data_IF_800583990125
#
_entry.id   IF_800583990125
#
_cell.length_a   1.000
_cell.length_b   1.000
_cell.length_c   1.000
_cell.angle_alpha   90.00
_cell.angle_beta   90.00
_cell.angle_gamma   90.00
#
_symmetry.space_group_name_H-M   'P 1'
#
loop_
_entity.id
_entity.type
_entity.pdbx_description
1 polymer ?
#
# COMPACT_ATOMS: atom_id res chain seq x y z
N UNK A 1 15.74 -5.22 -19.62
CA UNK A 1 15.37 -6.14 -18.49
C UNK A 1 16.72 -6.03 -17.94
N UNK A 2 16.83 -5.63 -16.65
CA UNK A 2 17.36 -5.96 -15.87
C UNK A 2 17.05 -6.86 -15.01
N UNK A 3 18.58 -7.88 -14.65
CA UNK A 3 18.22 -9.40 -14.14
C UNK A 3 18.83 -8.34 -12.48
N UNK A 4 18.06 -8.60 -11.57
CA UNK A 4 18.48 -8.22 -9.96
C UNK A 4 19.18 -9.84 -9.78
N UNK A 5 20.31 -9.69 -9.69
CA UNK A 5 21.24 -10.60 -8.70
C UNK A 5 21.67 -9.69 -7.96
N UNK A 6 21.81 -9.92 -6.72
CA UNK A 6 22.21 -9.55 -4.99
C UNK A 6 23.39 -9.60 -5.57
N UNK A 7 24.77 -8.31 -5.46
CA UNK A 7 26.02 -8.80 -4.99
C UNK A 7 25.96 -9.94 -4.14
N UNK A 8 26.91 -10.69 -5.04
CA UNK A 8 27.85 -12.14 -4.58
C UNK A 8 28.82 -11.57 -3.33
N UNK A 9 28.54 -11.92 -2.04
CA UNK A 9 30.50 -11.01 -1.42
C UNK A 9 30.01 -11.75 -0.12
N UNK A 10 30.93 -13.27 0.19
CA UNK A 10 31.14 -13.26 1.52
C UNK A 10 30.72 -13.37 2.67
N UNK A 11 30.89 -14.37 3.94
CA UNK A 11 30.39 -14.65 4.98
C UNK A 11 31.14 -14.07 5.96
N UNK A 12 29.86 -12.77 5.88
CA UNK A 12 29.61 -11.79 7.28
C UNK A 12 28.92 -12.04 7.98
N UNK A 13 29.72 -12.72 9.46
CA UNK A 13 28.91 -13.08 10.68
C UNK A 13 27.55 -12.07 10.92
N UNK A 14 26.26 -12.21 11.16
CA UNK A 14 25.56 -11.38 11.54
C UNK A 14 25.45 -11.01 13.04
N UNK A 15 26.82 -10.67 13.76
CA UNK A 15 26.81 -9.39 15.11
C UNK A 15 26.78 -8.09 14.78
N UNK A 16 26.54 -7.69 15.78
CA UNK A 16 25.71 -6.29 15.70
C UNK A 16 24.98 -5.13 14.76
N UNK A 17 24.00 -4.47 15.13
CA UNK A 17 23.39 -3.77 14.07
C UNK A 17 23.82 -2.28 14.14
N UNK A 18 24.30 -1.68 13.59
CA UNK A 18 24.33 -0.20 13.39
C UNK A 18 22.58 0.17 13.23
N UNK A 19 22.42 1.51 13.66
CA UNK A 19 21.40 2.25 14.05
C UNK A 19 21.21 2.65 12.66
N UNK A 20 20.37 2.32 11.68
CA UNK A 20 20.33 2.71 10.02
C UNK A 20 19.48 2.03 9.22
N UNK A 21 19.00 0.79 9.44
CA UNK A 21 18.80 -0.22 8.91
C UNK A 21 17.50 -0.46 8.57
N UNK A 22 16.47 -0.08 7.62
CA UNK A 22 15.06 0.14 7.16
C UNK A 22 15.06 -1.38 7.32
N UNK A 23 14.16 -2.12 8.43
CA UNK A 23 13.54 -3.14 8.70
C UNK A 23 12.36 -3.35 7.34
N UNK A 24 12.25 -4.47 7.01
CA UNK A 24 11.06 -4.65 6.01
C UNK A 24 9.98 -4.77 6.68
N UNK A 25 9.69 -4.42 7.89
CA UNK A 25 8.27 -4.00 8.84
C UNK A 25 8.13 -2.36 8.83
N UNK A 26 9.54 -1.48 8.67
CA UNK A 26 9.30 -0.61 9.18
C UNK A 26 8.00 0.01 7.47
N UNK A 27 8.11 -0.81 6.70
CA UNK A 27 7.54 -0.32 5.29
C UNK A 27 6.15 -0.57 5.24
N UNK A 28 5.75 -1.34 5.94
CA UNK A 28 4.31 -1.91 6.05
C UNK A 28 3.56 -1.34 7.12
N UNK A 29 2.58 -0.68 6.93
CA UNK A 29 1.66 0.30 7.85
C UNK A 29 1.23 -0.75 8.80
N UNK A 30 0.85 -1.06 10.39
CA UNK A 30 0.67 -1.87 11.36
C UNK A 30 -0.55 -1.92 10.76
N UNK A 31 -1.66 -3.52 11.23
CA UNK A 31 -2.52 -3.96 9.92
C UNK A 31 -3.09 -4.84 10.99
N UNK A 32 -4.62 -4.92 10.99
CA UNK A 32 -5.24 -6.14 11.61
C UNK A 32 -6.16 -6.85 10.88
N UNK A 33 -6.31 -8.11 10.77
CA UNK A 33 -7.64 -8.51 10.24
C UNK A 33 -8.52 -8.86 11.34
N UNK A 34 -9.80 -8.09 11.08
CA UNK A 34 -10.61 -8.23 11.96
C UNK A 34 -11.96 -9.33 11.18
N UNK A 35 -12.30 -10.25 11.76
CA UNK A 35 -13.14 -9.87 13.68
C UNK A 35 -11.61 -10.19 14.15
N UNK A 36 -10.86 -11.27 13.80
CA UNK A 36 -10.18 -12.09 14.77
C UNK A 36 -9.11 -11.01 15.80
N UNK A 37 -8.59 -9.79 15.12
CA UNK A 37 -7.46 -9.03 15.93
C UNK A 37 -7.81 -7.77 16.42
N UNK A 38 -8.95 -8.25 16.55
CA UNK A 38 -10.51 -6.68 17.40
C UNK A 38 -9.83 -6.70 18.24
N UNK A 39 -9.48 -7.22 19.14
CA UNK A 39 -8.72 -7.00 20.56
C UNK A 39 -7.44 -6.71 20.61
N UNK A 40 -6.61 -6.86 19.67
CA UNK A 40 -5.34 -6.41 19.77
C UNK A 40 -5.01 -5.00 19.21
N UNK A 41 -6.31 -4.82 17.97
CA UNK A 41 -6.67 -2.99 17.28
C UNK A 41 -7.43 -2.31 18.22
N UNK A 42 -7.92 -3.06 19.23
CA UNK A 42 -8.75 -1.99 20.41
C UNK A 42 -7.55 -1.57 20.93
N UNK A 43 -6.25 -2.30 21.54
CA UNK A 43 -5.51 -1.70 22.38
C UNK A 43 -4.49 -0.56 21.74
N UNK A 44 -4.15 -1.06 20.20
CA UNK A 44 -3.10 -0.20 19.67
C UNK A 44 -3.82 1.39 19.31
N UNK A 45 -4.99 0.99 18.98
CA UNK A 45 -6.27 2.48 18.59
C UNK A 45 -6.05 3.06 20.35
N UNK A 46 -6.08 2.39 21.11
CA UNK A 46 -6.15 3.41 22.79
C UNK A 46 -4.43 3.68 23.02
N UNK A 47 -3.81 3.23 22.79
CA UNK A 47 -2.19 3.81 22.83
C UNK A 47 -2.08 5.24 21.64
N UNK A 48 -2.56 5.33 20.36
CA UNK A 48 -2.74 6.58 19.78
C UNK A 48 -4.04 6.77 19.39
N UNK A 49 -4.90 7.46 20.74
CA UNK A 49 -6.04 7.55 20.18
C UNK A 49 -7.09 8.79 18.92
N UNK A 50 -5.36 9.54 18.86
CA UNK A 50 -5.46 10.55 17.33
C UNK A 50 -4.94 10.39 15.63
N UNK A 51 -4.94 8.37 15.83
CA UNK A 51 -3.97 7.77 14.59
C UNK A 51 -5.42 7.73 13.87
N UNK A 52 -5.38 8.08 12.48
CA UNK A 52 -6.45 7.72 11.58
C UNK A 52 -6.04 6.45 10.83
N UNK A 53 -7.48 5.69 10.74
CA UNK A 53 -7.30 3.99 9.94
C UNK A 53 -7.98 4.08 9.05
N UNK A 54 -7.70 3.37 7.99
CA UNK A 54 -8.09 2.83 6.37
C UNK A 54 -8.90 1.42 6.81
N UNK A 55 -10.11 1.47 6.61
CA UNK A 55 -10.45 0.06 6.76
C UNK A 55 -10.60 -0.39 5.15
N UNK A 56 -10.58 -1.45 4.95
CA UNK A 56 -10.52 -2.42 3.73
C UNK A 56 -11.28 -3.84 3.85
N UNK A 57 -12.67 -3.85 2.65
CA UNK A 57 -13.20 -4.80 3.06
C UNK A 57 -12.31 -5.88 2.17
N UNK A 58 -12.33 -7.03 2.06
CA UNK A 58 -11.74 -8.51 1.47
C UNK A 58 -12.57 -8.43 0.16
N UNK A 59 -13.82 -8.67 0.62
CA UNK A 59 -14.56 -9.25 -0.96
C UNK A 59 -15.39 -7.97 -2.17
N UNK A 60 -14.30 -6.63 -1.63
CA UNK A 60 -15.26 -5.50 -2.80
C UNK A 60 -13.75 -5.35 -3.76
N UNK A 61 -13.19 -5.52 -5.11
CA UNK A 61 -12.90 -4.45 -5.81
C UNK A 61 -12.78 -3.13 -6.40
N UNK A 62 -12.13 -2.42 -6.86
CA UNK A 62 -12.08 -1.05 -7.18
C UNK A 62 -12.44 0.12 -6.23
N UNK A 63 -12.19 -0.14 -4.86
CA UNK A 63 -12.18 0.71 -3.85
C UNK A 63 -13.27 0.77 -3.21
N UNK A 64 -14.10 0.16 -3.35
CA UNK A 64 -15.82 0.18 -2.95
C UNK A 64 -15.69 -0.15 -1.49
N UNK A 65 -16.33 0.46 -0.65
CA UNK A 65 -16.54 0.11 0.87
C UNK A 65 -15.23 0.70 1.66
N UNK A 66 -14.09 1.41 1.17
CA UNK A 66 -12.53 1.88 1.37
C UNK A 66 -13.31 2.98 2.38
N UNK A 67 -13.03 3.00 3.72
CA UNK A 67 -13.58 4.43 4.29
C UNK A 67 -12.26 4.42 5.67
N UNK A 68 -11.77 5.67 6.01
CA UNK A 68 -10.60 6.10 7.16
C UNK A 68 -11.79 6.36 8.29
N UNK A 69 -11.15 5.91 9.21
CA UNK A 69 -11.62 6.00 11.07
C UNK A 69 -11.09 6.55 11.62
N UNK A 70 -11.08 7.58 12.44
CA UNK A 70 -10.22 8.37 13.66
C UNK A 70 -10.75 7.94 14.88
N UNK A 71 -12.07 7.31 15.04
CA UNK A 71 -12.68 6.96 16.33
C UNK A 71 -13.43 5.47 16.13
N UNK A 72 -12.84 4.85 17.07
CA UNK A 72 -13.72 3.36 17.05
C UNK A 72 -15.05 2.54 17.10
N UNK A 73 -15.43 3.98 17.77
CA UNK A 73 -17.20 3.62 17.79
C UNK A 73 -17.56 3.80 16.06
N UNK A 74 -17.16 4.40 14.74
CA UNK A 74 -17.24 4.41 13.80
C UNK A 74 -17.06 2.59 13.40
N UNK A 75 -15.97 2.25 13.68
CA UNK A 75 -15.38 1.23 13.29
C UNK A 75 -16.81 -0.37 13.93
N UNK A 76 -16.87 0.03 15.05
CA UNK A 76 -17.79 -0.64 15.97
C UNK A 76 -19.45 -0.72 15.29
N UNK A 77 -19.66 0.86 14.86
CA UNK A 77 -20.83 0.65 13.88
C UNK A 77 -21.12 0.02 12.62
N UNK A 78 -20.09 0.34 11.88
CA UNK A 78 -20.17 -0.56 11.04
C UNK A 78 -19.79 -1.84 10.70
N UNK A 79 -19.53 -2.68 11.52
CA UNK A 79 -19.20 -3.86 11.94
C UNK A 79 -20.55 -4.45 12.34
N UNK A 80 -21.57 -3.87 13.26
CA UNK A 80 -22.74 -4.24 13.50
C UNK A 80 -23.93 -4.08 11.90
N UNK A 81 -23.73 -3.23 11.72
CA UNK A 81 -24.25 -3.23 10.22
C UNK A 81 -23.91 -3.99 9.29
N UNK A 82 -22.95 -4.09 8.96
CA UNK A 82 -22.05 -5.27 8.13
C UNK A 82 -22.60 -6.89 8.26
N UNK A 83 -22.47 -7.22 9.86
CA UNK A 83 -23.01 -8.51 10.78
C UNK A 83 -24.61 -8.93 10.14
N UNK A 84 -25.37 -7.48 10.30
CA UNK A 84 -26.88 -7.77 10.35
C UNK A 84 -27.15 -7.58 8.39
N UNK A 85 -26.64 -7.19 7.95
CA UNK A 85 -26.60 -7.31 6.21
C UNK A 85 -26.03 -8.49 6.01
N UNK A 86 -24.68 -8.88 6.44
CA UNK A 86 -24.41 -10.22 5.67
C UNK A 86 -25.51 -11.58 6.33
N UNK A 87 -26.06 -11.72 7.34
CA UNK A 87 -26.94 -12.23 8.10
C UNK A 87 -28.82 -12.32 7.26
N UNK A 88 -29.06 -11.04 6.78
CA UNK A 88 -30.09 -11.15 6.09
C UNK A 88 -29.95 -11.71 4.48
N UNK A 89 -28.34 -11.46 4.23
CA UNK A 89 -28.66 -11.81 2.82
C UNK A 89 -27.88 -13.37 2.89
N UNK A 90 -27.79 -13.77 4.29
CA UNK A 90 -27.36 -15.47 4.10
C UNK A 90 -25.90 -15.56 3.95
N UNK A 91 -25.02 -14.56 3.84
CA UNK A 91 -24.21 -14.67 3.42
C UNK A 91 -22.90 -15.22 4.89
N UNK A 92 -21.51 -15.70 4.79
CA UNK A 92 -20.63 -15.74 5.59
C UNK A 92 -19.92 -14.46 6.30
N UNK A 93 -19.77 -14.29 7.65
CA UNK A 93 -19.63 -12.82 8.15
C UNK A 93 -18.10 -12.59 7.41
N UNK A 94 -18.38 -11.21 7.00
CA UNK A 94 -17.53 -10.24 5.85
C UNK A 94 -15.86 -10.29 7.03
N UNK A 95 -14.60 -10.54 6.71
CA UNK A 95 -13.26 -10.30 6.40
C UNK A 95 -13.13 -8.89 6.58
N UNK A 96 -12.50 -8.01 6.65
CA UNK A 96 -11.84 -7.51 6.44
C UNK A 96 -10.35 -6.58 7.37
N UNK A 97 -9.53 -5.64 6.39
CA UNK A 97 -8.12 -5.75 6.96
C UNK A 97 -8.37 -3.66 7.43
N UNK A 98 -7.66 -3.61 8.45
CA UNK A 98 -7.54 -2.60 9.09
C UNK A 98 -6.72 -1.82 9.41
N UNK A 99 -5.82 -0.73 8.55
CA UNK A 99 -4.39 -0.66 8.80
C UNK A 99 -4.37 0.86 9.48
N UNK A 100 -2.91 0.57 9.80
CA UNK A 100 -2.68 2.62 9.89
C UNK A 100 -2.55 3.44 9.00
N UNK A 101 -3.53 4.50 8.71
CA UNK A 101 -3.24 5.73 7.62
C UNK A 101 -1.83 6.09 7.64
N UNK A 102 -1.46 6.45 6.22
CA UNK A 102 0.13 7.03 6.24
C UNK A 102 -0.40 8.56 5.81
N UNK A 103 -0.55 8.89 6.76
CA UNK A 103 -1.56 10.64 7.43
C UNK A 103 -0.21 11.67 6.56
N UNK A 104 0.63 11.27 6.32
CA UNK A 104 2.09 12.41 5.80
C UNK A 104 2.77 12.04 4.16
N UNK A 105 1.91 11.50 3.48
CA UNK A 105 1.84 11.18 2.28
C UNK A 105 2.93 12.06 1.64
N UNK A 106 4.44 12.10 1.00
CA UNK A 106 4.63 12.88 -0.32
C UNK A 106 3.95 13.22 -1.46
N UNK A 107 3.71 14.80 -1.52
CA UNK A 107 2.73 15.23 -2.10
C UNK A 107 3.84 15.35 -3.34
N UNK A 108 2.84 15.86 -4.06
CA UNK A 108 3.42 16.48 -5.63
C UNK A 108 2.31 17.49 -6.70
N UNK A 109 2.56 18.79 -6.52
CA UNK A 109 1.44 19.63 -6.96
C UNK A 109 0.54 19.53 -5.86
N UNK A 110 0.93 18.91 -4.79
CA UNK A 110 -0.50 18.94 -3.29
C UNK A 110 -1.34 17.66 -3.89
N UNK A 111 -0.93 17.58 -4.32
CA UNK A 111 -2.34 16.02 -4.83
C UNK A 111 -0.98 14.91 -4.06
N UNK A 112 -2.06 13.45 -3.51
CA UNK A 112 -1.42 12.79 -2.96
C UNK A 112 -1.01 11.33 -4.32
N UNK A 113 -0.33 10.13 -4.25
CA UNK A 113 -0.58 9.09 -5.56
C UNK A 113 0.01 8.20 -4.79
N UNK A 114 -0.14 6.87 -5.40
CA UNK A 114 0.42 5.56 -5.31
C UNK A 114 1.20 5.28 -6.30
N UNK A 115 2.08 4.40 -6.44
CA UNK A 115 2.98 3.41 -7.50
C UNK A 115 2.76 2.30 -7.77
N UNK A 116 2.23 2.19 -8.91
CA UNK A 116 2.05 0.70 -10.02
C UNK A 116 3.63 0.34 -10.34
N UNK A 117 3.59 -0.47 -9.99
CA UNK A 117 5.30 -1.37 -10.85
C UNK A 117 4.51 -2.91 -11.07
N UNK A 118 4.87 -3.27 -12.08
CA UNK A 118 4.58 -5.07 -12.70
C UNK A 118 6.48 -5.65 -12.03
N UNK A 119 5.69 -6.56 -11.73
CA UNK A 119 6.98 -7.40 -11.29
C UNK A 119 6.55 -9.00 -12.31
N UNK A 120 7.17 -9.36 -12.51
CA UNK A 120 6.82 -10.61 -12.56
C UNK A 120 8.50 -11.81 -12.70
N UNK A 121 7.39 -12.83 -11.97
CA UNK A 121 8.37 -13.87 -11.15
C UNK A 121 8.12 -14.92 -11.86
N UNK A 122 9.13 -15.68 -12.41
CA UNK A 122 9.40 -17.08 -13.14
C UNK A 122 9.52 -18.06 -12.72
N UNK A 123 10.57 -17.79 -11.07
CA UNK A 123 10.45 -18.72 -10.44
C UNK A 123 10.48 -18.69 -8.87
N UNK A 124 9.77 -19.73 -7.53
CA UNK A 124 10.39 -19.16 -6.42
C UNK A 124 11.39 -20.20 -5.62
N UNK A 125 11.63 -21.33 -6.60
CA UNK A 125 12.70 -21.96 -5.94
C UNK A 125 13.70 -22.42 -7.26
N UNK A 126 14.86 -21.44 -7.64
CA UNK A 126 14.99 -20.13 -7.00
C UNK A 126 14.46 -19.16 -7.08
N UNK A 127 14.06 -17.91 -6.22
CA UNK A 127 13.75 -16.70 -6.51
C UNK A 127 14.09 -16.16 -7.31
N UNK A 128 13.41 -15.66 -8.91
CA UNK A 128 14.07 -15.01 -9.90
C UNK A 128 12.67 -14.21 -10.07
N UNK A 129 12.92 -13.23 -9.91
CA UNK A 129 11.95 -11.92 -10.65
C UNK A 129 12.43 -10.71 -11.51
N UNK A 130 11.59 -9.91 -11.98
CA UNK A 130 11.89 -9.18 -12.81
C UNK A 130 11.36 -7.87 -12.74
N UNK A 131 11.97 -6.61 -12.55
CA UNK A 131 11.26 -5.78 -12.15
C UNK A 131 10.78 -4.60 -13.65
N UNK A 132 9.83 -4.45 -14.42
CA UNK A 132 9.99 -3.83 -15.42
C UNK A 132 9.84 -2.51 -15.20
N UNK A 133 11.04 -2.03 -16.20
CA UNK A 133 11.25 -0.58 -16.42
C UNK A 133 9.99 0.36 -16.73
N UNK A 134 9.21 0.06 -17.06
CA UNK A 134 7.54 1.06 -17.48
C UNK A 134 7.05 0.93 -15.89
N UNK A 135 6.74 2.04 -15.34
CA UNK A 135 5.54 1.98 -13.81
C UNK A 135 5.57 3.31 -13.88
N UNK A 136 4.18 3.58 -13.37
CA UNK A 136 3.58 4.49 -13.04
C UNK A 136 3.07 5.31 -11.69
N UNK A 137 3.37 6.28 -11.49
CA UNK A 137 2.90 7.23 -10.58
C UNK A 137 1.51 7.32 -10.55
N UNK A 138 -0.38 7.15 -10.18
CA UNK A 138 -1.00 7.49 -9.94
C UNK A 138 -1.07 8.56 -9.06
N UNK A 139 -2.06 9.15 -9.30
CA UNK A 139 -2.60 10.96 -8.87
C UNK A 139 -3.89 11.07 -8.36
N UNK A 140 -4.16 11.23 -7.07
CA UNK A 140 -5.71 11.47 -6.98
C UNK A 140 -6.30 12.78 -7.67
N UNK A 141 -7.44 12.81 -8.13
CA UNK A 141 -8.28 13.78 -8.92
C UNK A 141 -7.44 15.10 -8.00
N UNK A 142 -8.49 15.21 -7.00
CA UNK A 142 -8.14 16.55 -6.38
C UNK A 142 -7.02 16.44 -5.28
N UNK A 143 -6.59 17.85 -4.42
CA UNK A 143 -5.42 18.06 -3.64
C UNK A 143 -6.17 17.56 -2.16
N UNK A 144 -4.86 16.82 -1.68
CA UNK A 144 -4.82 16.01 -0.16
C UNK A 144 -5.27 16.78 0.78
N UNK A 145 -5.94 16.41 1.58
CA UNK A 145 -6.86 17.15 2.86
C UNK A 145 -6.12 16.35 3.96
N UNK A 146 -5.99 17.37 4.81
CA UNK A 146 -4.84 15.85 5.88
C UNK A 146 -5.97 15.78 7.23
N UNK A 147 -7.32 16.53 6.92
CA UNK A 147 -8.22 16.33 8.38
C UNK A 147 -9.78 16.17 7.17
N UNK A 148 -9.74 15.49 6.29
CA UNK A 148 -10.96 15.33 5.47
C UNK A 148 -11.41 13.67 5.86
N UNK A 149 -11.66 13.65 7.33
CA UNK A 149 -12.94 12.66 7.62
C UNK A 149 -13.97 12.24 6.95
N UNK A 150 -14.60 13.42 6.32
CA UNK A 150 -16.25 13.50 5.95
C UNK A 150 -16.19 13.21 4.59
N UNK A 151 -16.89 12.14 4.39
CA UNK A 151 -17.28 10.90 3.62
C UNK A 151 -17.20 11.98 1.82
N UNK A 152 -17.36 12.98 1.93
CA UNK A 152 -17.49 14.42 0.35
C UNK A 152 -15.84 14.24 0.00
N UNK A 153 -15.28 13.64 0.55
CA UNK A 153 -13.57 14.39 0.11
C UNK A 153 -12.47 13.00 0.36
N UNK A 154 -13.13 11.93 0.46
CA UNK A 154 -12.40 10.19 0.25
C UNK A 154 -11.53 10.30 -1.16
N UNK A 155 -12.00 11.12 -2.17
CA UNK A 155 -11.14 11.53 -3.19
C UNK A 155 -10.07 11.69 -3.37
N UNK A 156 -9.75 12.76 -2.41
CA UNK A 156 -8.33 13.22 -1.98
C UNK A 156 -7.36 12.23 -1.52
N UNK A 157 -7.89 10.91 -0.71
CA UNK A 157 -7.38 10.29 -0.23
C UNK A 157 -7.14 8.52 -0.90
N UNK A 158 -8.11 8.52 -1.40
CA UNK A 158 -8.03 7.47 -2.39
C UNK A 158 -7.60 7.21 -3.81
N UNK A 159 -6.50 7.21 -4.59
CA UNK A 159 -5.65 6.92 -5.78
C UNK A 159 -6.66 6.01 -6.83
N UNK A 160 -7.92 5.60 -6.66
CA UNK A 160 -8.45 4.04 -7.65
C UNK A 160 -9.08 4.87 -8.65
N UNK A 161 -8.89 4.66 -9.74
CA UNK A 161 -9.79 5.79 -10.87
C UNK A 161 -10.84 5.08 -11.29
N UNK A 162 -11.44 4.00 -10.19
CA UNK A 162 -12.82 3.58 -10.08
C UNK A 162 -13.50 4.66 -9.37
N UNK A 163 -12.97 5.33 -8.61
CA UNK A 163 -13.66 6.87 -7.49
C UNK A 163 -13.35 7.96 -8.13
N UNK A 164 -12.38 7.91 -9.46
CA UNK A 164 -11.54 9.41 -10.05
C UNK A 164 -12.30 9.74 -11.12
N UNK A 165 -12.91 8.85 -11.90
CA UNK A 165 -14.31 9.04 -12.81
C UNK A 165 -15.23 10.09 -12.61
N UNK A 166 -15.72 9.80 -10.98
CA UNK A 166 -17.09 10.75 -11.19
C UNK A 166 -16.85 12.07 -10.95
N UNK A 167 -15.70 12.40 -10.71
CA UNK A 167 -15.30 13.82 -10.62
C UNK A 167 -15.21 14.44 -12.06
N UNK A 168 -15.82 16.16 -12.16
CA UNK A 168 -15.32 17.10 -13.39
C UNK A 168 -14.03 17.35 -13.48
N UNK A 169 -13.18 17.37 -12.22
CA UNK A 169 -11.29 17.37 -12.38
C UNK A 169 -10.48 16.37 -12.84
N UNK A 170 -11.57 15.56 -12.88
CA UNK A 170 -10.52 14.46 -13.81
C UNK A 170 -9.85 15.28 -15.22
N UNK A 171 -8.48 14.62 -15.34
CA UNK A 171 -8.08 15.50 -16.24
C UNK A 171 -7.28 14.29 -17.54
N UNK A 172 -8.72 13.72 -18.57
CA UNK A 172 -8.91 12.59 -19.20
C UNK A 172 -7.00 12.79 -20.01
N UNK A 173 -6.36 13.93 -20.30
CA UNK A 173 -5.51 13.76 -21.46
C UNK A 173 -4.06 13.72 -20.72
N UNK A 174 -4.35 13.60 -19.15
CA UNK A 174 -3.02 12.80 -18.81
C UNK A 174 -3.17 11.40 -17.44
N UNK A 175 -4.33 11.53 -17.53
CA UNK A 175 -5.15 10.86 -16.49
C UNK A 175 -4.27 10.74 -14.97
N UNK A 176 -3.80 11.47 -14.57
CA UNK A 176 -3.08 11.90 -13.81
C UNK A 176 -2.23 10.71 -13.29
N UNK A 177 -1.46 10.34 -14.40
CA UNK A 177 -0.55 9.17 -14.40
C UNK A 177 1.11 10.04 -14.47
N UNK A 178 2.05 9.99 -13.88
CA UNK A 178 3.35 9.84 -14.20
C UNK A 178 4.18 8.65 -14.42
N UNK A 179 5.16 8.61 -15.49
CA UNK A 179 6.10 7.54 -15.26
C UNK A 179 7.05 7.37 -14.09
N UNK A 180 7.67 6.09 -13.54
CA UNK A 180 8.59 5.90 -12.83
C UNK A 180 9.76 6.71 -13.13
N UNK A 181 10.14 6.90 -14.29
CA UNK A 181 11.25 7.64 -14.59
C UNK A 181 10.98 9.44 -14.42
N UNK A 182 9.75 9.68 -14.67
CA UNK A 182 9.57 11.40 -14.48
C UNK A 182 9.24 11.55 -13.08
N UNK A 183 9.00 10.54 -12.60
CA UNK A 183 8.95 10.40 -10.68
C UNK A 183 10.00 10.44 -10.41
N UNK A 184 11.21 9.35 -10.62
CA UNK A 184 12.62 9.12 -10.06
C UNK A 184 13.38 11.17 -10.48
N UNK A 185 13.15 11.64 -11.50
CA UNK A 185 13.24 12.65 -12.37
C UNK A 185 13.67 14.02 -11.12
N UNK A 186 11.86 14.24 -10.82
CA UNK A 186 11.38 14.77 -9.95
C UNK A 186 11.68 14.68 -8.76
N UNK A 187 11.77 13.33 -8.27
CA UNK A 187 12.50 13.29 -6.59
C UNK A 187 14.09 13.74 -6.55
N UNK A 188 15.27 13.30 -8.10
CA UNK A 188 16.34 14.19 -7.83
C UNK A 188 16.60 15.47 -8.17
N UNK A 189 15.46 15.69 -9.07
CA UNK A 189 15.70 17.18 -8.58
C UNK A 189 15.28 18.23 -7.95
N UNK A 190 14.42 17.73 -7.02
CA UNK A 190 14.02 18.22 -5.75
C UNK A 190 14.56 17.95 -4.39
N UNK A 191 14.73 16.57 -4.67
CA UNK A 191 15.69 16.29 -3.22
C UNK A 191 17.51 15.47 -3.25
N UNK A 192 17.52 15.73 -4.59
CA UNK A 192 18.62 15.42 -5.15
C UNK A 192 19.24 14.07 -5.57
N UNK A 193 20.06 13.43 -5.98
CA UNK A 193 20.27 12.50 -6.77
C UNK A 193 20.52 10.97 -5.80
N UNK A 194 21.19 11.32 -4.42
CA UNK A 194 21.45 10.21 -3.39
C UNK A 194 19.93 9.71 -2.74
N UNK A 195 19.14 11.33 -2.50
CA UNK A 195 17.33 10.62 -2.75
C UNK A 195 16.88 9.59 -3.26
N UNK A 196 17.05 9.97 -4.66
CA UNK A 196 16.09 9.23 -5.88
C UNK A 196 16.56 7.77 -5.85
N UNK A 197 18.16 7.99 -5.79
CA UNK A 197 18.66 6.28 -5.77
C UNK A 197 18.00 5.34 -4.68
N UNK A 198 18.02 5.76 -2.99
CA UNK A 198 17.34 5.86 -2.43
C UNK A 198 15.76 5.07 -2.40
N UNK A 199 15.12 6.44 -2.65
CA UNK A 199 13.98 5.79 -3.25
C UNK A 199 13.78 4.24 -4.10
N UNK A 200 14.66 3.91 -5.26
CA UNK A 200 14.61 2.85 -6.12
C UNK A 200 15.28 2.14 -5.14
N UNK A 201 16.29 2.08 -4.57
CA UNK A 201 16.62 0.92 -3.88
C UNK A 201 15.69 0.24 -2.55
N UNK A 202 15.22 1.50 -2.21
CA UNK A 202 13.96 1.00 -0.51
C UNK A 202 12.83 0.41 -1.45
N UNK A 203 12.83 0.55 -2.97
CA UNK A 203 11.16 -0.39 -3.51
C UNK A 203 11.71 -1.41 -4.00
N UNK A 204 13.13 -2.13 -4.84
CA UNK A 204 13.64 -3.00 -4.48
C UNK A 204 13.20 -3.89 -3.81
N UNK A 205 13.70 -3.19 -2.59
CA UNK A 205 14.29 -3.90 -0.92
C UNK A 205 13.15 -4.67 -0.42
N UNK A 206 11.96 -3.82 -1.06
CA UNK A 206 10.49 -3.92 -0.32
C UNK A 206 9.92 -5.27 -1.43
N UNK A 207 10.07 -4.99 -2.81
CA UNK A 207 10.13 -6.04 -3.77
C UNK A 207 10.23 -7.52 -3.04
N UNK A 208 11.98 -7.22 -3.21
CA UNK A 208 12.03 -8.96 -2.99
C UNK A 208 11.96 -9.68 -1.50
N UNK A 209 11.80 -8.43 -0.29
CA UNK A 209 12.19 -8.71 0.76
C UNK A 209 9.94 -9.47 1.08
N UNK A 210 9.27 -9.15 -0.20
CA UNK A 210 7.72 -9.41 -0.12
C UNK A 210 7.80 -10.86 -1.04
N UNK A 211 8.35 -10.98 -1.72
CA UNK A 211 8.40 -12.26 -2.60
C UNK A 211 9.35 -13.28 -2.11
N UNK A 212 10.17 -12.94 -1.25
CA UNK A 212 11.33 -13.95 -0.52
C UNK A 212 10.23 -14.45 0.58
N UNK A 213 9.70 -13.70 1.28
CA UNK A 213 8.52 -14.18 2.13
C UNK A 213 7.44 -15.07 1.88
N UNK A 214 7.22 -15.43 0.29
CA UNK A 214 6.34 -16.38 0.25
C UNK A 214 7.29 -17.45 -0.86
N UNK A 215 8.32 -17.44 -0.60
CA UNK A 215 9.19 -18.70 -1.23
C UNK A 215 9.47 -19.98 -0.80
N UNK A 216 8.72 -20.71 0.73
CA UNK A 216 8.24 -21.65 1.66
C UNK A 216 6.65 -21.95 1.05
N UNK A 217 5.79 -20.62 0.92
CA UNK A 217 4.32 -20.97 0.60
C UNK A 217 4.26 -21.57 -1.17
N UNK A 218 4.76 -20.53 -1.92
CA UNK A 218 4.57 -20.68 -3.40
C UNK A 218 5.09 -22.35 -4.08
N UNK A 219 4.41 -22.84 -4.90
CA UNK A 219 4.42 -24.03 -5.24
C UNK A 219 4.73 -23.77 -6.55
N UNK A 220 6.22 -24.22 -7.38
CA UNK A 220 6.10 -23.74 -8.78
C UNK A 220 5.48 -25.58 -9.33
N UNK A 221 3.85 -25.12 -9.45
CA UNK A 221 3.16 -25.97 -10.29
C UNK A 221 3.31 -25.83 -11.99
N UNK A 222 3.67 -26.82 -12.79
CA UNK A 222 3.98 -26.26 -14.11
C UNK A 222 2.33 -26.01 -14.70
N UNK A 223 1.27 -26.56 -14.01
CA UNK A 223 0.07 -26.48 -14.53
C UNK A 223 -0.56 -25.03 -14.13
N UNK A 224 -0.25 -24.60 -12.94
CA UNK A 224 -0.92 -23.12 -12.61
C UNK A 224 -0.50 -21.98 -13.49
N UNK A 225 -1.38 -21.26 -14.08
CA UNK A 225 -0.70 -19.61 -14.86
C UNK A 225 -2.04 -19.08 -14.14
#
# INVERSE_FOLDING_TARGET
MVRYTPPCRGPYEWSEKPSGWLRFVDCVPVTYNIPNDFQMFTQEFRRQPCSTWIVKPTSRSQGRGIFLINRITQLKRWIKERKEADEAEGLPASTFVVSKYVANPLLIGGKKFDLRLYVLVTSFKPLVAYLHEQGFARFCATPYVANALKDDNLCSHLTNVALQKGEDAYNEVHGGKWSLANLCLFVQGRYGAVCADGLMRSIEFTIYHSLRAMESVMFNDRHCF
#
